data_IF_504766890202
#
_entry.id   IF_504766890202
#
_cell.length_a   1.000
_cell.length_b   1.000
_cell.length_c   1.000
_cell.angle_alpha   90.00
_cell.angle_beta   90.00
_cell.angle_gamma   90.00
#
_symmetry.space_group_name_H-M   'P 1'
#
loop_
_entity.id
_entity.type
_entity.pdbx_description
1 polymer ?
#
# COMPACT_ATOMS: atom_id res chain seq x y z
N UNK A 1 -35.34 11.88 45.82
CA UNK A 1 -34.64 11.18 44.98
C UNK A 1 -33.38 12.24 44.57
N UNK A 2 -32.01 12.23 45.21
CA UNK A 2 -31.63 13.11 44.91
C UNK A 2 -29.76 12.18 45.11
N UNK A 3 -30.06 10.40 45.64
CA UNK A 3 -28.93 9.66 46.26
C UNK A 3 -28.35 8.71 45.50
N UNK A 4 -29.35 8.95 43.77
CA UNK A 4 -28.91 8.02 43.06
C UNK A 4 -28.57 8.44 41.58
N UNK A 5 -27.87 9.62 41.58
CA UNK A 5 -27.08 10.41 40.68
C UNK A 5 -25.71 10.46 40.97
N UNK A 6 -25.03 10.00 42.01
CA UNK A 6 -23.63 9.97 42.71
C UNK A 6 -22.78 8.56 42.10
N UNK A 7 -23.87 7.28 41.76
CA UNK A 7 -23.45 6.13 41.50
C UNK A 7 -22.81 5.88 39.44
N UNK A 8 -22.89 6.87 38.92
CA UNK A 8 -22.89 6.67 37.38
C UNK A 8 -21.78 7.49 37.06
N UNK A 9 -21.03 8.06 37.68
CA UNK A 9 -20.12 9.05 37.14
C UNK A 9 -18.52 8.32 37.53
N UNK A 10 -18.46 7.17 38.15
CA UNK A 10 -17.55 6.17 38.76
C UNK A 10 -16.91 5.39 37.64
N UNK A 11 -17.43 5.19 36.64
CA UNK A 11 -17.27 4.04 35.76
C UNK A 11 -16.61 4.23 34.56
N UNK A 12 -16.23 5.81 34.30
CA UNK A 12 -15.56 5.77 33.04
C UNK A 12 -14.12 6.08 33.03
N UNK A 13 -13.49 5.66 34.02
CA UNK A 13 -11.71 6.19 34.72
C UNK A 13 -10.71 4.98 33.72
N UNK A 14 -11.58 3.84 33.23
CA UNK A 14 -10.34 2.79 33.04
C UNK A 14 -10.18 2.46 31.25
N UNK A 15 -10.64 3.84 30.36
CA UNK A 15 -10.31 3.68 29.46
C UNK A 15 -9.06 4.63 28.77
N UNK A 16 -7.83 4.90 29.66
CA UNK A 16 -6.33 5.95 29.27
C UNK A 16 -4.96 4.97 29.42
N UNK A 17 -5.16 3.98 29.54
CA UNK A 17 -4.33 3.07 29.65
C UNK A 17 -3.13 2.96 28.40
N UNK A 18 -3.99 2.65 27.51
CA UNK A 18 -3.89 1.84 25.71
C UNK A 18 -2.96 3.20 25.00
N UNK A 19 -3.94 4.68 25.20
CA UNK A 19 -3.11 6.14 24.67
C UNK A 19 -1.29 6.31 25.15
N UNK A 20 -0.74 5.89 26.41
CA UNK A 20 -0.03 6.52 27.20
C UNK A 20 1.47 5.19 26.56
N UNK A 21 0.95 4.05 26.32
CA UNK A 21 1.64 2.95 25.80
C UNK A 21 1.92 3.27 24.52
N UNK A 22 1.21 3.51 23.57
CA UNK A 22 1.15 4.33 22.01
C UNK A 22 1.98 5.41 21.86
N UNK A 23 2.23 6.35 22.96
CA UNK A 23 3.12 7.33 23.04
C UNK A 23 4.66 7.12 23.40
N UNK A 24 4.50 6.16 24.17
CA UNK A 24 6.06 5.72 24.66
C UNK A 24 6.52 4.82 23.94
N UNK A 25 5.75 4.16 22.51
CA UNK A 25 6.38 3.62 21.29
C UNK A 25 6.66 4.75 20.36
N UNK A 26 5.83 5.29 20.20
CA UNK A 26 6.15 6.84 19.50
C UNK A 26 7.12 7.43 19.70
N UNK A 27 7.48 7.91 20.98
CA UNK A 27 8.62 8.34 21.33
C UNK A 27 10.24 7.58 20.85
N UNK A 28 9.97 6.62 21.62
CA UNK A 28 11.02 5.44 21.36
C UNK A 28 11.29 5.33 19.62
N UNK A 29 10.62 5.16 18.60
CA UNK A 29 10.28 4.86 17.69
C UNK A 29 11.36 5.81 17.16
N UNK A 30 10.81 7.10 17.72
CA UNK A 30 11.42 8.53 17.07
C UNK A 30 13.18 8.64 17.23
N UNK A 31 13.41 8.22 18.51
CA UNK A 31 14.69 8.32 19.42
C UNK A 31 15.46 7.14 18.35
N UNK A 32 14.88 6.26 18.24
CA UNK A 32 16.03 5.21 17.54
C UNK A 32 16.05 5.51 15.95
N UNK A 33 15.01 6.31 15.52
CA UNK A 33 15.65 7.02 14.06
C UNK A 33 16.39 7.80 13.88
N UNK A 34 16.19 8.96 15.14
CA UNK A 34 17.08 9.74 14.72
C UNK A 34 18.35 8.93 15.47
N UNK A 35 18.63 8.31 16.44
CA UNK A 35 19.93 7.74 16.46
C UNK A 35 20.77 6.58 15.12
N UNK A 36 20.26 6.07 14.62
CA UNK A 36 19.96 6.00 13.32
C UNK A 36 20.69 6.55 12.07
N UNK A 37 19.56 7.86 11.84
CA UNK A 37 20.50 9.06 11.00
C UNK A 37 21.68 9.41 11.05
N UNK A 38 22.09 9.52 12.66
CA UNK A 38 23.06 10.49 13.12
C UNK A 38 24.79 9.55 12.86
N UNK A 39 23.84 8.00 12.72
CA UNK A 39 25.08 6.83 12.40
C UNK A 39 24.91 7.03 10.99
N UNK A 40 23.93 6.59 10.11
CA UNK A 40 23.83 6.81 8.72
C UNK A 40 23.44 7.46 8.15
N UNK A 41 24.15 8.99 7.75
CA UNK A 41 23.34 10.25 7.32
C UNK A 41 22.76 9.93 5.83
N UNK A 42 23.14 8.93 5.47
CA UNK A 42 22.90 8.64 3.49
C UNK A 42 21.90 7.51 3.68
N UNK A 43 21.42 7.24 4.97
CA UNK A 43 20.33 6.09 4.48
C UNK A 43 19.31 6.14 3.33
N UNK A 44 19.43 5.17 2.51
CA UNK A 44 18.48 4.82 1.10
C UNK A 44 16.76 5.07 2.02
N UNK A 45 15.79 5.56 0.48
CA UNK A 45 14.33 5.61 1.67
C UNK A 45 13.62 4.09 2.00
N UNK A 46 14.36 3.37 1.05
CA UNK A 46 13.94 1.60 1.14
C UNK A 46 14.29 1.30 2.83
N UNK A 47 15.52 1.98 3.01
CA UNK A 47 16.58 1.16 4.34
C UNK A 47 15.54 1.80 5.32
N UNK A 48 15.30 3.57 5.34
CA UNK A 48 14.76 4.29 5.79
C UNK A 48 13.23 3.26 6.46
N UNK A 49 12.39 3.66 5.38
CA UNK A 49 11.10 2.30 6.24
C UNK A 49 11.29 1.50 6.73
N UNK A 50 12.33 0.71 6.30
CA UNK A 50 12.32 -0.81 6.73
C UNK A 50 13.15 -0.30 8.53
N UNK A 51 13.85 0.42 8.44
CA UNK A 51 14.17 0.93 9.91
C UNK A 51 13.07 1.72 10.89
N UNK A 52 11.78 1.97 10.09
CA UNK A 52 10.90 2.82 10.70
C UNK A 52 10.19 1.61 11.31
N UNK A 53 9.97 0.67 10.32
CA UNK A 53 9.56 -0.76 10.55
C UNK A 53 10.10 -1.34 12.17
N UNK A 54 11.54 -1.90 12.19
CA UNK A 54 12.45 -2.06 13.10
C UNK A 54 11.95 -1.34 14.33
N UNK A 55 12.54 -0.02 13.89
CA UNK A 55 12.28 0.48 15.67
C UNK A 55 10.84 0.90 16.15
N UNK A 56 9.77 0.23 15.40
CA UNK A 56 8.56 0.44 16.33
C UNK A 56 7.92 -1.01 16.33
N UNK A 57 8.50 -1.62 15.21
CA UNK A 57 8.05 -3.69 16.01
C UNK A 57 9.50 -3.89 17.57
N UNK A 58 10.09 -3.20 17.91
CA UNK A 58 11.10 -3.28 18.46
C UNK A 58 10.54 -2.60 19.86
N UNK A 59 9.96 -1.96 19.81
CA UNK A 59 9.37 -0.47 21.13
C UNK A 59 7.69 -1.51 21.41
N UNK A 60 7.15 -2.13 20.26
CA UNK A 60 6.14 -2.70 20.52
C UNK A 60 6.13 -3.69 21.09
N UNK A 61 7.48 -4.43 20.39
CA UNK A 61 8.10 -6.07 21.48
C UNK A 61 8.24 -5.84 23.07
N UNK A 62 8.85 -4.47 22.95
CA UNK A 62 9.22 -4.56 24.87
C UNK A 62 8.24 -4.00 25.52
N UNK A 63 6.89 -3.33 25.14
CA UNK A 63 5.93 -2.86 25.97
C UNK A 63 4.42 -3.81 25.24
N UNK A 64 4.82 -4.88 24.73
CA UNK A 64 3.56 -6.53 24.63
C UNK A 64 2.99 -6.25 26.01
N UNK A 65 3.67 -6.34 27.23
CA UNK A 65 3.02 -6.98 27.87
C UNK A 65 2.22 -5.89 28.58
N UNK A 66 2.30 -4.25 28.34
CA UNK A 66 1.33 -3.17 28.88
C UNK A 66 0.13 -2.91 28.06
N UNK A 67 0.00 -3.67 26.83
CA UNK A 67 -1.56 -3.67 25.83
C UNK A 67 -2.55 -4.63 26.58
N UNK A 68 -3.68 -4.67 26.72
CA UNK A 68 -4.74 -5.35 26.88
C UNK A 68 -4.53 -6.69 26.25
N UNK A 69 -5.06 -7.94 26.11
CA UNK A 69 -5.10 -8.76 25.58
C UNK A 69 -5.80 -8.55 24.13
N UNK A 70 -6.81 -8.06 24.56
CA UNK A 70 -7.71 -7.48 22.92
C UNK A 70 -7.11 -6.87 21.81
N UNK A 71 -5.90 -6.11 22.69
CA UNK A 71 -5.27 -4.80 22.07
C UNK A 71 -3.47 -5.18 21.40
N UNK A 72 -3.43 -6.99 21.83
CA UNK A 72 -2.23 -6.97 21.46
C UNK A 72 -2.55 -7.91 19.74
N UNK A 73 -1.36 -7.16 19.21
CA UNK A 73 -1.32 -7.99 18.01
C UNK A 73 -0.35 -8.97 17.66
N UNK A 74 -0.34 -9.99 16.52
CA UNK A 74 0.64 -10.81 16.24
C UNK A 74 0.85 -10.31 15.25
N UNK A 75 2.16 -10.90 14.68
CA UNK A 75 3.06 -10.27 13.44
C UNK A 75 2.68 -10.63 12.15
N UNK A 76 1.98 -11.74 12.62
CA UNK A 76 0.49 -12.24 10.61
C UNK A 76 -0.59 -11.21 10.57
N UNK A 77 -1.06 -10.73 11.47
CA UNK A 77 -2.26 -10.02 11.77
C UNK A 77 -1.90 -8.83 10.75
N UNK A 78 -1.99 -8.89 9.70
CA UNK A 78 -2.04 -7.52 9.14
C UNK A 78 -2.98 -6.34 9.12
N UNK A 79 -4.04 -6.72 9.71
CA UNK A 79 -4.87 -5.93 9.70
C UNK A 79 -4.61 -4.81 10.79
N UNK A 80 -4.11 -5.48 12.38
CA UNK A 80 -3.73 -5.35 13.85
C UNK A 80 -2.85 -4.48 13.54
N UNK A 81 -1.96 -4.94 12.70
CA UNK A 81 -0.56 -4.58 12.73
C UNK A 81 -0.65 -2.52 11.50
N UNK A 82 -1.34 -2.93 10.80
CA UNK A 82 -2.02 -1.39 10.04
C UNK A 82 -2.37 -0.35 11.20
N UNK A 83 -3.14 -1.05 11.91
CA UNK A 83 -4.05 -0.07 13.03
C UNK A 83 -2.69 0.52 14.10
N UNK A 84 -1.74 -1.13 14.76
CA UNK A 84 -0.75 -0.57 15.54
C UNK A 84 -0.16 0.91 14.99
N UNK A 85 0.16 0.00 13.41
CA UNK A 85 1.25 1.76 12.64
C UNK A 85 0.52 2.57 12.55
N UNK A 86 -0.76 3.01 12.51
CA UNK A 86 -1.71 4.03 12.36
C UNK A 86 -1.45 4.76 13.64
N UNK A 87 -1.75 3.84 14.90
CA UNK A 87 -1.58 4.80 15.87
C UNK A 87 -0.58 5.31 15.87
N UNK A 88 0.54 4.99 16.27
CA UNK A 88 1.81 5.00 16.21
C UNK A 88 2.32 6.49 15.77
N UNK A 89 1.74 5.92 14.06
CA UNK A 89 2.24 7.53 13.54
C UNK A 89 1.72 8.51 13.89
N UNK A 90 0.49 8.42 14.43
CA UNK A 90 -0.60 9.64 15.01
C UNK A 90 0.03 10.42 15.93
N UNK A 91 0.67 9.47 16.73
CA UNK A 91 1.54 9.92 18.04
C UNK A 91 2.82 10.77 17.81
N UNK A 92 3.60 9.89 16.55
CA UNK A 92 4.90 10.22 16.03
C UNK A 92 4.78 11.88 15.57
N UNK A 93 3.95 12.84 15.16
CA UNK A 93 3.49 13.87 14.27
C UNK A 93 3.31 14.65 15.65
N UNK A 94 3.64 14.24 16.48
CA UNK A 94 3.47 15.14 17.38
C UNK A 94 4.86 15.45 18.29
N UNK A 95 5.84 14.36 18.41
CA UNK A 95 7.34 14.04 18.38
C UNK A 95 8.51 14.20 17.72
N UNK A 96 7.88 13.73 16.82
CA UNK A 96 9.00 13.74 15.59
C UNK A 96 8.14 13.81 13.95
N UNK A 97 7.58 14.97 14.03
CA UNK A 97 6.92 15.48 12.61
C UNK A 97 8.18 14.80 10.98
N UNK A 98 9.17 15.44 11.43
CA UNK A 98 10.16 15.48 10.19
C UNK A 98 10.17 14.12 9.88
N UNK A 99 10.55 13.27 10.76
CA UNK A 99 10.59 11.39 10.66
C UNK A 99 9.09 10.90 9.75
N UNK A 100 8.25 11.76 9.92
CA UNK A 100 6.47 11.54 9.37
C UNK A 100 7.02 11.86 8.34
N UNK A 101 7.03 13.08 7.92
CA UNK A 101 7.26 13.65 6.87
C UNK A 101 8.30 13.15 5.77
N UNK A 102 9.15 12.57 6.01
CA UNK A 102 10.32 11.82 5.37
C UNK A 102 9.74 10.54 4.92
N UNK A 103 9.27 10.44 5.94
CA UNK A 103 8.40 8.53 5.83
C UNK A 103 7.15 8.68 4.73
N UNK A 104 6.57 9.73 4.84
CA UNK A 104 5.69 9.76 3.26
C UNK A 104 6.09 10.15 2.25
N UNK A 105 7.25 10.75 1.73
CA UNK A 105 7.99 11.32 0.69
C UNK A 105 8.42 9.84 0.18
N UNK A 106 8.86 8.79 1.48
CA UNK A 106 9.81 7.35 0.77
C UNK A 106 8.80 6.64 0.65
N UNK A 107 7.67 7.00 1.25
CA UNK A 107 6.74 5.51 0.58
C UNK A 107 6.02 6.29 -0.73
N UNK A 108 5.44 7.54 -1.07
CA UNK A 108 5.65 7.10 -2.33
C UNK A 108 6.51 7.05 -3.63
N UNK A 109 8.24 6.57 -3.61
CA UNK A 109 8.67 6.03 -4.14
C UNK A 109 8.22 4.06 -4.15
N UNK A 110 7.04 3.67 -3.25
CA UNK A 110 7.15 2.66 -2.93
C UNK A 110 5.66 2.20 -2.90
N UNK A 111 4.68 2.48 -3.79
CA UNK A 111 3.71 1.71 -4.66
C UNK A 111 5.07 -0.05 -4.81
N UNK A 112 4.90 -0.93 -3.30
CA UNK A 112 5.18 -2.38 -3.56
C UNK A 112 5.17 -2.55 -4.78
N UNK A 113 5.89 -2.84 -5.68
CA UNK A 113 6.48 -3.02 -6.81
C UNK A 113 6.62 -4.35 -6.66
N UNK A 114 5.45 -5.16 -6.76
CA UNK A 114 5.10 -6.25 -7.62
C UNK A 114 4.81 -6.11 -8.82
N UNK A 115 6.44 -6.21 -9.34
CA UNK A 115 6.25 -5.96 -10.73
C UNK A 115 5.09 -6.14 -11.85
N UNK A 116 4.31 -5.20 -12.36
CA UNK A 116 3.06 -5.93 -12.58
C UNK A 116 3.60 -6.62 -13.91
N UNK A 117 3.06 -8.36 -14.04
CA UNK A 117 3.34 -8.89 -14.98
C UNK A 117 3.52 -8.74 -16.46
N UNK A 118 4.40 -8.56 -16.79
CA UNK A 118 4.99 -7.80 -18.10
C UNK A 118 5.01 -8.64 -19.17
N UNK A 119 4.60 -8.60 -20.29
CA UNK A 119 4.84 -8.92 -22.04
C UNK A 119 5.02 -8.26 -22.93
N UNK A 120 6.51 -9.11 -23.95
CA UNK A 120 6.22 -7.97 -24.92
C UNK A 120 5.78 -8.44 -26.46
N UNK A 121 4.94 -7.90 -27.35
CA UNK A 121 4.31 -8.24 -28.27
C UNK A 121 3.80 -7.39 -29.11
N UNK A 122 3.47 -7.75 -30.23
CA UNK A 122 3.15 -6.71 -31.96
C UNK A 122 2.12 -7.07 -31.26
N UNK A 123 1.20 -5.28 -31.73
CA UNK A 123 -0.33 -4.93 -32.16
C UNK A 123 -1.01 -6.48 -33.35
N UNK A 124 -1.67 -6.49 -32.93
CA UNK A 124 -2.68 -7.04 -33.44
C UNK A 124 -3.68 -6.73 -34.09
N UNK A 125 -4.40 -6.01 -33.11
CA UNK A 125 -5.75 -5.30 -33.43
C UNK A 125 -6.44 -4.36 -31.76
N UNK A 126 -6.92 -3.31 -31.97
CA UNK A 126 -7.07 -2.38 -30.87
C UNK A 126 -8.89 -2.19 -31.28
N UNK A 127 -9.71 -2.28 -30.33
CA UNK A 127 -10.92 -2.87 -30.55
C UNK A 127 -11.65 -1.36 -29.51
N UNK A 128 -12.18 -0.74 -30.26
CA UNK A 128 -13.27 -0.04 -29.79
C UNK A 128 -14.05 0.04 -29.19
N UNK A 129 -14.42 -0.94 -27.86
CA UNK A 129 -16.04 -0.84 -27.73
C UNK A 129 -16.68 -0.52 -26.33
N UNK A 130 -17.21 -0.59 -25.69
CA UNK A 130 -17.35 -0.24 -24.55
C UNK A 130 -16.35 0.38 -23.29
N UNK A 131 -15.62 -0.71 -23.54
CA UNK A 131 -13.94 -0.61 -22.71
C UNK A 131 -13.02 -0.84 -23.94
N UNK A 132 -11.43 0.03 -24.36
CA UNK A 132 -10.94 -0.31 -25.04
C UNK A 132 -10.08 -1.97 -24.69
N UNK A 133 -9.85 -2.55 -25.69
CA UNK A 133 -8.82 -4.03 -25.69
C UNK A 133 -7.86 -3.64 -26.38
N UNK A 134 -6.59 -3.89 -26.25
CA UNK A 134 -5.53 -3.93 -26.67
C UNK A 134 -5.41 -5.52 -26.92
N UNK A 135 -5.19 -5.87 -28.13
CA UNK A 135 -4.71 -6.99 -28.67
C UNK A 135 -3.70 -7.59 -29.04
N UNK A 136 -2.19 -7.82 -28.49
CA UNK A 136 -0.78 -8.27 -28.83
C UNK A 136 -1.06 -9.73 -29.21
N UNK A 137 0.17 -9.54 -30.20
CA UNK A 137 1.23 -11.25 -30.24
C UNK A 137 2.28 -11.26 -29.67
N UNK A 138 2.60 -12.58 -28.54
CA UNK A 138 4.26 -12.57 -28.20
C UNK A 138 4.91 -13.02 -29.13
N UNK A 139 6.32 -13.81 -29.01
CA UNK A 139 7.00 -13.81 -30.00
C UNK A 139 6.97 -15.53 -29.85
N UNK A 140 6.17 -16.17 -29.02
CA UNK A 140 5.70 -17.03 -29.09
C UNK A 140 4.53 -17.59 -30.24
N UNK A 141 3.76 -16.50 -30.37
CA UNK A 141 2.69 -16.65 -31.31
C UNK A 141 1.39 -16.54 -30.40
N UNK A 142 1.48 -16.60 -28.82
CA UNK A 142 0.28 -16.78 -28.47
C UNK A 142 -0.66 -15.09 -28.00
N UNK A 143 -1.83 -14.97 -28.58
CA UNK A 143 -2.72 -13.83 -28.42
C UNK A 143 -3.30 -13.83 -27.42
N UNK A 144 -3.17 -11.91 -26.75
CA UNK A 144 -3.13 -11.64 -25.30
C UNK A 144 -4.36 -10.44 -25.56
N UNK A 145 -5.70 -10.60 -24.89
CA UNK A 145 -6.56 -9.40 -24.83
C UNK A 145 -5.97 -8.44 -23.39
N UNK A 146 -5.56 -6.84 -23.68
CA UNK A 146 -5.77 -6.60 -22.81
C UNK A 146 -6.86 -5.29 -22.12
N UNK A 147 -7.76 -5.42 -21.09
CA UNK A 147 -8.41 -4.02 -21.02
C UNK A 147 -7.91 -2.97 -20.57
N UNK A 148 -8.12 -1.76 -21.00
CA UNK A 148 -8.09 -0.60 -20.40
C UNK A 148 -9.16 0.02 -19.38
N UNK A 149 -9.02 -0.37 -18.65
CA UNK A 149 -10.22 0.23 -17.26
C UNK A 149 -9.94 1.58 -16.61
N UNK A 150 -8.89 1.51 -16.45
CA UNK A 150 -7.98 2.50 -15.37
C UNK A 150 -6.99 3.55 -15.91
N UNK A 151 -7.01 4.99 -15.50
CA UNK A 151 -5.51 5.93 -16.07
C UNK A 151 -4.64 5.21 -15.41
N UNK A 152 -3.54 5.48 -16.38
CA UNK A 152 -2.04 5.28 -15.31
C UNK A 152 -1.33 6.09 -17.26
N UNK A 153 0.12 6.91 -16.57
CA UNK A 153 0.41 7.70 -17.03
C UNK A 153 0.98 7.41 -18.61
N UNK A 154 1.35 6.08 -19.01
CA UNK A 154 0.96 5.53 -20.38
C UNK A 154 -0.36 5.53 -21.20
N UNK A 155 -1.34 5.43 -20.55
CA UNK A 155 -2.46 5.25 -20.98
C UNK A 155 -2.78 5.86 -22.35
N UNK A 156 -2.13 7.47 -22.39
CA UNK A 156 -2.57 8.54 -23.39
C UNK A 156 -1.68 8.08 -24.80
N UNK A 157 -1.16 7.12 -24.63
CA UNK A 157 -0.65 6.03 -25.95
C UNK A 157 -1.26 5.57 -26.80
N UNK A 158 -2.61 4.71 -26.10
CA UNK A 158 -3.75 4.21 -26.74
C UNK A 158 -4.61 5.28 -26.89
N UNK A 159 -5.27 6.02 -25.84
CA UNK A 159 -6.56 6.60 -26.21
C UNK A 159 -5.96 7.76 -27.10
N UNK A 160 -4.93 8.11 -27.50
CA UNK A 160 -4.81 9.46 -28.56
C UNK A 160 -4.38 8.85 -29.67
N UNK A 161 -4.84 7.93 -30.19
CA UNK A 161 -4.02 6.47 -30.85
C UNK A 161 -2.61 6.69 -31.42
N UNK A 162 -2.37 6.45 -30.63
CA UNK A 162 -0.63 6.64 -30.78
C UNK A 162 0.32 5.68 -31.38
N UNK A 163 -0.57 4.35 -30.72
CA UNK A 163 -0.21 3.02 -31.17
C UNK A 163 -1.67 2.75 -31.70
N UNK A 164 -0.45 1.71 -32.50
CA UNK A 164 -0.68 1.00 -34.06
C UNK A 164 -0.64 -0.08 -34.36
N UNK A 165 -1.64 -0.56 -35.47
CA UNK A 165 -1.22 -2.40 -35.62
C UNK A 165 0.38 -2.36 -36.20
N UNK A 166 0.86 -3.27 -35.73
CA UNK A 166 2.37 -4.00 -36.36
C UNK A 166 3.06 -3.19 -35.05
N UNK A 167 3.23 -2.36 -34.58
CA UNK A 167 3.56 -2.16 -33.02
C UNK A 167 4.12 -2.73 -32.31
N UNK A 168 5.11 -2.28 -32.28
CA UNK A 168 6.19 -3.51 -30.79
C UNK A 168 5.78 -3.00 -29.46
N UNK A 169 5.42 -3.31 -28.31
CA UNK A 169 5.35 -3.06 -27.03
C UNK A 169 5.41 -3.76 -25.81
N UNK A 170 6.07 -3.42 -25.02
CA UNK A 170 6.12 -4.32 -23.98
C UNK A 170 4.66 -3.76 -23.16
N UNK A 171 3.82 -4.11 -22.41
CA UNK A 171 2.56 -4.01 -21.53
C UNK A 171 3.05 -4.64 -20.05
N UNK A 172 2.76 -3.85 -19.07
CA UNK A 172 2.11 -4.50 -17.99
C UNK A 172 0.74 -4.08 -17.44
N UNK A 173 0.27 -5.45 -16.56
CA UNK A 173 -0.98 -5.62 -16.15
C UNK A 173 -1.23 -6.22 -15.20
N UNK A 174 -2.35 -5.70 -14.53
CA UNK A 174 -2.98 -7.15 -13.72
C UNK A 174 -3.97 -8.01 -13.90
N UNK A 175 -4.30 -8.73 -12.73
CA UNK A 175 -5.52 -9.67 -13.39
C UNK A 175 -5.98 -9.30 -12.34
N UNK A 176 -7.55 -8.86 -12.68
CA UNK A 176 -8.78 -8.43 -11.66
C UNK A 176 -9.96 -9.86 -12.35
N UNK A 177 -10.60 -10.00 -11.46
CA UNK A 177 -11.38 -10.69 -11.47
C UNK A 177 -13.12 -10.35 -11.68
N UNK A 178 -13.45 -10.05 -12.90
CA UNK A 178 -14.82 -9.57 -13.25
C UNK A 178 -16.12 -10.59 -13.72
N UNK A 179 -17.20 -10.24 -13.42
CA UNK A 179 -18.51 -11.25 -13.80
C UNK A 179 -18.28 -11.32 -15.69
N UNK A 180 -18.35 -11.97 -15.88
CA UNK A 180 -18.67 -12.18 -17.57
C UNK A 180 -19.42 -12.59 -17.75
N UNK A 181 -20.24 -11.28 -18.50
CA UNK A 181 -22.08 -11.30 -18.61
C UNK A 181 -22.48 -12.12 -19.55
N UNK A 182 -21.50 -12.45 -20.77
CA UNK A 182 -21.79 -13.54 -22.17
C UNK A 182 -21.66 -14.99 -20.94
N UNK A 183 -20.47 -15.44 -20.76
CA UNK A 183 -19.54 -16.39 -19.94
C UNK A 183 -20.86 -16.91 -18.68
N UNK A 184 -21.68 -15.90 -17.99
CA UNK A 184 -22.15 -16.06 -16.44
C UNK A 184 -21.65 -16.85 -15.19
N UNK A 185 -20.27 -16.21 -15.51
CA UNK A 185 -19.29 -16.60 -14.57
C UNK A 185 -18.31 -15.59 -14.41
N UNK A 186 -17.86 -15.77 -12.97
CA UNK A 186 -16.18 -14.81 -12.86
C UNK A 186 -15.13 -15.84 -13.13
N UNK A 187 -14.48 -14.39 -13.88
CA UNK A 187 -12.86 -14.40 -14.87
C UNK A 187 -12.25 -13.58 -14.42
N UNK A 188 -10.95 -14.06 -14.92
CA UNK A 188 -9.53 -13.51 -14.67
C UNK A 188 -9.67 -12.42 -16.13
N UNK A 189 -9.91 -11.53 -15.81
CA UNK A 189 -9.08 -10.18 -17.16
C UNK A 189 -8.02 -9.52 -16.46
N UNK A 190 -6.82 -9.24 -17.78
CA UNK A 190 -5.98 -8.52 -17.28
C UNK A 190 -5.87 -6.63 -17.74
N UNK A 191 -5.96 -6.28 -17.03
CA UNK A 191 -5.88 -4.87 -16.97
C UNK A 191 -4.96 -4.04 -17.58
N UNK A 192 -4.55 -3.39 -17.91
CA UNK A 192 -3.54 -2.59 -18.37
C UNK A 192 -2.97 -1.42 -17.34
N UNK A 193 -1.53 -1.56 -16.99
CA UNK A 193 -1.28 -0.50 -15.73
C UNK A 193 0.44 0.34 -16.29
N UNK A 194 0.59 -0.13 -17.65
CA UNK A 194 2.12 0.67 -18.28
C UNK A 194 1.58 -0.03 -20.07
N UNK A 195 2.32 0.76 -20.54
CA UNK A 195 2.75 0.59 -21.99
C UNK A 195 4.11 1.49 -21.90
N UNK A 196 4.66 0.41 -22.82
CA UNK A 196 5.93 1.01 -23.37
C UNK A 196 6.17 0.61 -25.00
N UNK A 197 6.73 1.92 -25.58
CA UNK A 197 6.91 1.68 -27.03
C UNK A 197 8.43 0.64 -27.30
N UNK A 198 8.87 -0.47 -28.27
CA UNK A 198 10.17 -1.12 -28.25
C UNK A 198 10.59 -0.54 -29.73
#
# INVERSE_FOLDING_TARGET
>A
MKKIFLLVVLFCSVAAHSQDVLETIAKETCSCLEAKKTKEPNLSDADFKTEVGVCMIKSYSDHMSEFKPSEKVNFDDEEGMGKLGEGVALKMLQFCPDIIMEFGRAAKDEDVKKEDPSLSGEVTDIKWDQFVTLQLKDQTGRNYNLLLLDSFDTASLLTNNEIKKKDKLKVSYTEIELFDAKAKEFRYFKVLTKLERQ
#
